data_IF_434502960497
#
_entry.id   IF_434502960497
#
_cell.length_a   1.000
_cell.length_b   1.000
_cell.length_c   1.000
_cell.angle_alpha   90.00
_cell.angle_beta   90.00
_cell.angle_gamma   90.00
#
_symmetry.space_group_name_H-M   'P 1'
#
loop_
_entity.id
_entity.type
_entity.pdbx_description
1 polymer ?
#
# COMPACT_ATOMS: atom_id res chain seq x y z
N UNK A 1 -7.88 3.67 -9.54
CA UNK A 1 -7.03 3.94 -8.23
C UNK A 1 -7.43 4.80 -7.21
N UNK A 2 -6.70 4.80 -5.96
CA UNK A 2 -6.76 5.38 -5.28
C UNK A 2 -5.50 5.89 -4.66
N UNK A 3 -5.35 7.34 -4.46
CA UNK A 3 -3.89 7.48 -4.06
C UNK A 3 -4.10 8.91 -3.12
N UNK A 4 -3.46 9.15 -2.31
CA UNK A 4 -3.60 10.25 -0.95
C UNK A 4 -2.77 11.53 -2.01
N UNK A 5 -3.10 12.61 -1.71
CA UNK A 5 -2.51 13.91 -2.59
C UNK A 5 -1.50 14.40 -1.51
N UNK A 6 0.01 14.41 -2.21
CA UNK A 6 0.94 14.94 -1.53
C UNK A 6 1.49 16.26 -2.29
N UNK A 7 1.81 17.35 -1.23
CA UNK A 7 2.64 18.41 -1.63
C UNK A 7 4.41 18.18 -2.08
N UNK A 8 4.37 16.89 -1.93
CA UNK A 8 6.00 16.15 -2.20
C UNK A 8 6.19 16.27 -4.04
N UNK A 9 7.20 16.39 -4.57
CA UNK A 9 7.51 16.17 -6.04
C UNK A 9 7.82 14.95 -6.14
N UNK A 10 7.34 14.05 -7.35
CA UNK A 10 7.77 12.51 -7.64
C UNK A 10 9.27 12.44 -7.30
N UNK A 11 9.92 13.01 -7.36
CA UNK A 11 11.56 13.30 -7.33
C UNK A 11 12.06 12.75 -6.14
N UNK A 12 10.81 13.85 -4.87
CA UNK A 12 11.48 13.29 -3.63
C UNK A 12 11.07 12.65 -2.66
N UNK A 13 10.22 11.24 -3.30
CA UNK A 13 10.20 10.19 -2.75
C UNK A 13 10.03 8.83 -3.24
N UNK A 14 10.18 8.25 -2.36
CA UNK A 14 10.41 6.84 -2.69
C UNK A 14 8.80 5.65 -2.23
N UNK A 15 8.57 5.16 -3.15
CA UNK A 15 7.92 3.61 -3.04
C UNK A 15 8.09 2.68 -1.88
N UNK A 16 7.36 2.21 -1.43
CA UNK A 16 7.24 1.59 -0.23
C UNK A 16 6.24 0.18 -0.80
N UNK A 17 6.77 -1.27 -1.16
CA UNK A 17 6.15 -2.63 -1.08
C UNK A 17 5.51 -2.38 0.79
N UNK A 18 4.23 -3.18 1.02
CA UNK A 18 3.55 -3.06 2.22
C UNK A 18 3.40 -4.80 2.57
N UNK A 19 4.71 -5.25 3.08
CA UNK A 19 4.81 -6.82 2.75
C UNK A 19 3.18 -7.86 4.48
N UNK A 20 3.51 -6.23 5.60
CA UNK A 20 2.54 -6.79 5.95
C UNK A 20 2.20 -5.83 6.96
N UNK A 21 1.24 -5.21 7.54
CA UNK A 21 0.58 -4.67 8.44
C UNK A 21 -0.21 -4.96 9.66
N UNK A 22 0.28 -4.40 10.44
CA UNK A 22 -0.32 -5.24 12.35
C UNK A 22 -1.49 -5.26 13.08
N UNK A 23 -2.19 -3.97 11.73
CA UNK A 23 -3.56 -3.41 12.20
C UNK A 23 -4.25 -4.04 11.46
N UNK A 24 -4.12 -4.77 10.28
CA UNK A 24 -5.96 -5.43 9.49
C UNK A 24 -5.34 -6.51 9.45
N UNK A 25 -6.02 -7.35 9.68
CA UNK A 25 -6.17 -8.72 8.95
C UNK A 25 -6.00 -8.81 7.41
N UNK A 26 -5.10 -8.54 6.46
CA UNK A 26 -5.55 -8.73 5.29
C UNK A 26 -5.16 -10.00 4.81
N UNK A 27 -6.34 -11.13 5.54
CA UNK A 27 -6.71 -11.80 4.73
C UNK A 27 -7.11 -12.00 3.31
N UNK A 28 -6.55 -12.76 2.60
CA UNK A 28 -7.07 -12.48 1.29
C UNK A 28 -8.23 -12.67 1.08
N UNK A 29 -9.56 -12.77 1.55
CA UNK A 29 -10.35 -12.53 1.40
C UNK A 29 -11.36 -11.84 0.30
N UNK A 30 -11.84 -12.83 -0.73
CA UNK A 30 -12.29 -11.95 -1.62
C UNK A 30 -13.99 -11.57 -1.35
N UNK A 31 -14.04 -10.61 -0.46
CA UNK A 31 -15.52 -10.12 -0.44
C UNK A 31 -15.96 -8.85 -1.04
N UNK A 32 -16.85 -9.10 -2.21
CA UNK A 32 -17.07 -8.33 -3.57
C UNK A 32 -17.88 -7.66 -3.37
N UNK A 33 -18.94 -7.35 -2.14
CA UNK A 33 -19.81 -6.99 -1.89
C UNK A 33 -19.95 -5.81 -1.10
N UNK A 34 -19.86 -4.53 -1.11
CA UNK A 34 -19.65 -3.25 0.15
C UNK A 34 -19.30 -1.84 -0.83
N UNK A 35 -21.02 -1.54 -1.40
CA UNK A 35 -20.81 -0.14 -2.02
C UNK A 35 -20.76 0.89 -1.11
N UNK A 36 -20.03 0.33 0.33
CA UNK A 36 -19.76 1.64 1.47
C UNK A 36 -18.37 1.62 1.74
N UNK A 37 -17.49 1.52 0.97
CA UNK A 37 -15.96 0.96 0.95
C UNK A 37 -15.19 1.58 0.89
N UNK A 38 -15.09 3.36 0.19
CA UNK A 38 -14.10 4.36 0.53
C UNK A 38 -13.30 4.49 1.66
N UNK A 39 -14.05 4.62 3.09
CA UNK A 39 -13.97 4.82 4.02
C UNK A 39 -13.13 3.80 4.92
N UNK A 40 -12.68 2.44 4.76
CA UNK A 40 -11.71 1.67 5.11
C UNK A 40 -10.40 1.45 4.55
N UNK A 41 -10.32 1.67 3.35
CA UNK A 41 -8.96 2.01 2.09
C UNK A 41 -8.09 3.24 3.27
N UNK A 42 -8.90 4.20 3.41
CA UNK A 42 -8.58 5.47 3.86
C UNK A 42 -8.56 5.22 5.28
N UNK A 43 -8.69 4.90 6.30
CA UNK A 43 -8.59 4.39 7.51
C UNK A 43 -7.79 3.15 7.68
N UNK A 44 -6.50 3.13 6.39
CA UNK A 44 -5.61 2.54 6.57
C UNK A 44 -4.02 2.76 6.98
N UNK A 45 -4.00 2.90 8.09
CA UNK A 45 -2.91 3.28 9.09
C UNK A 45 -1.53 2.35 8.88
N UNK A 46 -0.65 2.92 8.27
CA UNK A 46 0.40 2.43 7.74
C UNK A 46 1.26 2.96 8.85
N UNK A 47 2.05 1.53 9.81
CA UNK A 47 3.17 2.59 10.92
C UNK A 47 4.62 1.90 10.32
N UNK A 48 4.98 2.89 9.82
CA UNK A 48 6.74 3.10 9.28
C UNK A 48 8.13 1.92 10.27
N UNK A 49 7.41 1.64 11.93
CA UNK A 49 8.12 1.03 12.63
C UNK A 49 7.71 -0.17 12.90
N UNK A 50 6.45 -0.69 12.80
CA UNK A 50 5.88 -2.00 12.96
C UNK A 50 5.45 -2.91 11.67
N UNK A 51 5.46 -2.15 10.29
CA UNK A 51 4.80 -2.85 9.43
C UNK A 51 6.04 -2.95 8.26
N UNK A 52 6.31 -4.26 7.81
CA UNK A 52 7.21 -4.51 7.30
C UNK A 52 7.67 -3.76 5.75
N UNK A 53 7.76 -2.77 5.44
CA UNK A 53 7.88 -2.12 4.34
C UNK A 53 9.70 -2.40 3.21
N UNK A 54 8.99 -2.59 1.92
CA UNK A 54 10.41 -2.99 1.14
C UNK A 54 10.52 -1.45 0.35
N UNK A 55 11.43 -0.94 -0.02
CA UNK A 55 11.54 0.07 -1.39
C UNK A 55 11.79 -0.49 -2.58
N UNK A 56 10.48 -0.08 -3.25
CA UNK A 56 10.72 -0.86 -4.81
C UNK A 56 11.77 -0.21 -5.55
N UNK A 57 12.13 -0.88 -6.47
CA UNK A 57 13.01 -0.76 -7.60
C UNK A 57 12.35 -0.09 -8.25
N UNK A 58 12.98 1.06 -9.70
CA UNK A 58 12.26 1.65 -10.61
C UNK A 58 11.96 0.51 -11.75
N UNK A 59 13.25 -0.86 -11.51
CA UNK A 59 12.54 -1.57 -12.90
C UNK A 59 11.72 -2.84 -12.73
N UNK A 60 11.00 -3.10 -11.47
CA UNK A 60 10.08 -4.03 -10.81
C UNK A 60 8.62 -4.02 -11.84
N UNK A 61 8.50 -5.46 -12.00
CA UNK A 61 7.15 -5.76 -12.81
C UNK A 61 5.70 -5.56 -11.96
N UNK A 62 4.44 -4.85 -12.43
CA UNK A 62 3.63 -4.91 -11.50
C UNK A 62 3.21 -6.64 -10.93
N UNK A 63 3.79 -7.75 -11.17
CA UNK A 63 3.44 -9.07 -10.73
C UNK A 63 4.88 -9.12 -9.43
N UNK A 64 6.04 -8.82 -10.14
CA UNK A 64 6.67 -8.52 -8.44
C UNK A 64 6.44 -7.94 -7.57
N UNK A 65 5.68 -6.34 -7.47
CA UNK A 65 5.50 -6.31 -6.92
C UNK A 65 4.41 -6.54 -6.18
N UNK A 66 3.19 -7.06 -6.76
CA UNK A 66 1.87 -7.58 -6.24
C UNK A 66 2.29 -8.90 -5.24
N UNK A 67 3.72 -9.76 -5.39
CA UNK A 67 3.74 -10.91 -4.65
C UNK A 67 4.84 -10.40 -3.72
N UNK A 68 4.98 -8.90 -3.21
CA UNK A 68 5.61 -8.81 -2.22
C UNK A 68 4.61 -7.88 -1.41
N UNK A 69 3.72 -7.04 -2.14
CA UNK A 69 2.79 -6.31 -1.16
C UNK A 69 1.90 -6.83 -0.80
N UNK A 70 0.70 -6.49 0.19
CA UNK A 70 -0.55 -7.22 0.21
C UNK A 70 -1.59 -6.86 -0.64
N UNK A 71 -2.80 -7.11 -0.39
CA UNK A 71 -4.02 -6.41 -1.03
C UNK A 71 -4.81 -6.22 -0.15
N UNK A 72 -5.88 -5.40 -0.20
CA UNK A 72 -7.15 -5.33 0.28
C UNK A 72 -8.75 -5.04 -0.85
N UNK A 73 -9.23 -5.98 -0.74
CA UNK A 73 -10.56 -5.82 -1.76
C UNK A 73 -9.74 -5.25 -3.47
N UNK A 74 -9.14 -6.35 -3.73
CA UNK A 74 -8.24 -6.33 -5.00
C UNK A 74 -7.67 -5.02 -5.00
N UNK A 75 -7.25 -4.16 -4.64
CA UNK A 75 -6.57 -3.18 -4.34
C UNK A 75 -5.04 -3.28 -4.06
N UNK A 76 -4.14 -3.07 -4.71
CA UNK A 76 -2.38 -2.89 -4.05
C UNK A 76 -2.19 -2.14 -3.29
N UNK A 77 -2.00 -2.10 -2.29
CA UNK A 77 -1.52 -1.07 -1.34
C UNK A 77 -0.34 -1.16 -1.03
N UNK A 78 0.23 0.51 -1.15
CA UNK A 78 1.26 0.96 -1.57
C UNK A 78 1.99 2.13 -0.50
N UNK A 79 2.70 2.43 0.15
CA UNK A 79 3.15 3.30 0.58
C UNK A 79 4.14 4.22 0.27
N UNK A 80 4.56 5.61 0.64
CA UNK A 80 5.65 6.61 0.20
C UNK A 80 6.13 7.04 1.15
N UNK A 81 7.40 7.42 1.08
CA UNK A 81 7.97 8.29 2.31
C UNK A 81 9.05 9.37 1.34
N UNK A 82 9.22 10.05 2.40
CA UNK A 82 10.36 11.14 1.85
C UNK A 82 11.87 10.73 1.64
N UNK A 83 12.67 10.96 0.29
CA UNK A 83 13.84 10.46 0.43
C UNK A 83 14.69 11.32 1.21
N UNK A 84 15.64 11.00 2.07
CA UNK A 84 16.66 11.40 2.79
C UNK A 84 17.90 11.67 2.00
#
# INVERSE_FOLDING_TARGET
>A
YVASQTPLKAEEVEILAVKGCSGVNCDKSTDENSLLDCDELTSLVIDPQKDELEVLQAHETVAEIRSKSISKRGHLILAYKRKV
#
